data_IF_422310705649
#
_entry.id   IF_422310705649
#
_cell.length_a   1.000
_cell.length_b   1.000
_cell.length_c   1.000
_cell.angle_alpha   90.00
_cell.angle_beta   90.00
_cell.angle_gamma   90.00
#
_symmetry.space_group_name_H-M   'P 1'
#
loop_
_entity.id
_entity.type
_entity.pdbx_description
1 polymer ?
#
# COMPACT_ATOMS: atom_id res chain seq x y z
N UNK A 1 39.61 -15.33 -2.93
CA UNK A 1 38.05 -16.16 -3.66
C UNK A 1 36.79 -15.64 -3.42
N UNK A 2 35.34 -15.43 -3.69
CA UNK A 2 34.35 -14.81 -3.40
C UNK A 2 33.43 -15.85 -3.34
N UNK A 3 32.79 -15.04 -2.66
CA UNK A 3 30.90 -15.13 -3.09
C UNK A 3 30.05 -16.35 -2.18
N UNK A 4 29.07 -16.31 -1.96
CA UNK A 4 28.07 -14.95 -2.03
C UNK A 4 27.21 -14.80 -0.71
N UNK A 5 26.71 -13.67 -1.13
CA UNK A 5 26.07 -12.73 -0.28
C UNK A 5 24.62 -13.18 0.20
N UNK A 6 24.09 -12.92 1.23
CA UNK A 6 22.56 -13.61 1.51
C UNK A 6 21.84 -11.96 1.86
N UNK A 7 21.61 -11.58 0.30
CA UNK A 7 20.55 -10.29 0.30
C UNK A 7 19.70 -10.57 1.27
N UNK A 8 19.26 -9.24 2.30
CA UNK A 8 18.28 -9.47 2.83
C UNK A 8 16.75 -9.64 2.48
N UNK A 9 15.86 -10.66 2.60
CA UNK A 9 14.55 -10.99 2.50
C UNK A 9 13.77 -9.66 3.09
N UNK A 10 13.22 -8.51 1.65
CA UNK A 10 12.54 -7.76 1.67
C UNK A 10 11.27 -8.48 1.43
N UNK A 11 10.94 -9.26 2.40
CA UNK A 11 9.09 -9.90 2.50
C UNK A 11 8.69 -9.62 1.07
N UNK A 12 8.59 -11.05 0.22
CA UNK A 12 8.19 -11.04 -0.79
C UNK A 12 6.06 -11.08 -0.53
N UNK A 13 5.89 -10.02 -0.60
CA UNK A 13 4.30 -9.70 -0.35
C UNK A 13 4.18 -9.26 -1.25
N UNK A 14 3.86 -10.18 -2.06
CA UNK A 14 3.04 -10.64 -3.50
C UNK A 14 1.50 -10.18 -3.31
N UNK A 15 1.43 -8.93 -3.37
CA UNK A 15 -0.14 -8.59 -3.32
C UNK A 15 -0.86 -9.49 -4.18
N UNK A 16 -2.00 -9.75 -3.29
CA UNK A 16 -3.39 -10.66 -4.32
C UNK A 16 -3.39 -9.83 -6.04
N UNK A 17 -3.48 -8.72 -5.50
CA UNK A 17 -3.90 -7.95 -6.81
C UNK A 17 -2.55 -7.97 -8.29
N UNK A 18 -1.95 -8.43 -8.22
CA UNK A 18 -0.39 -9.05 -8.84
C UNK A 18 -0.34 -10.43 -9.20
N UNK A 19 -1.35 -11.08 -9.09
CA UNK A 19 -1.16 -12.53 -9.28
C UNK A 19 -1.85 -13.02 -10.64
N UNK A 20 -1.52 -13.68 -12.14
CA UNK A 20 -1.76 -13.69 -13.21
C UNK A 20 -3.39 -14.08 -12.86
N UNK A 21 -4.08 -13.14 -13.91
CA UNK A 21 -5.11 -13.90 -14.07
C UNK A 21 -5.89 -14.86 -14.35
N UNK A 22 -5.08 -15.92 -14.62
CA UNK A 22 -5.85 -17.51 -14.55
C UNK A 22 -5.51 -17.96 -12.81
N UNK A 23 -4.81 -17.79 -12.49
CA UNK A 23 -4.97 -17.97 -10.44
C UNK A 23 -6.15 -16.95 -10.24
N UNK A 24 -6.74 -16.19 -10.12
CA UNK A 24 -7.60 -14.89 -10.02
C UNK A 24 -8.82 -15.35 -10.07
N UNK A 25 -9.02 -16.20 -11.77
CA UNK A 25 -10.00 -16.76 -12.33
C UNK A 25 -10.35 -17.85 -11.91
N UNK A 26 -10.05 -18.71 -11.15
CA UNK A 26 -10.39 -20.03 -10.91
C UNK A 26 -10.02 -19.77 -9.08
N UNK A 27 -10.12 -18.83 -8.39
CA UNK A 27 -10.73 -18.55 -7.07
C UNK A 27 -12.17 -18.80 -7.55
N UNK A 28 -13.08 -19.70 -6.85
CA UNK A 28 -14.56 -19.22 -6.56
C UNK A 28 -14.82 -18.28 -5.83
N UNK A 29 -15.32 -17.21 -6.33
CA UNK A 29 -15.75 -16.24 -6.02
C UNK A 29 -16.58 -16.58 -4.76
N UNK A 30 -16.46 -15.83 -3.51
CA UNK A 30 -16.93 -15.65 -2.12
C UNK A 30 -18.11 -15.18 -2.51
N UNK A 31 -19.47 -15.98 -1.98
CA UNK A 31 -20.58 -15.76 -2.01
C UNK A 31 -20.68 -14.38 -0.89
N UNK A 32 -20.42 -14.14 -0.21
CA UNK A 32 -20.40 -13.14 0.81
C UNK A 32 -19.73 -11.38 0.18
N UNK A 33 -19.47 -11.77 -0.86
CA UNK A 33 -19.39 -10.74 -2.08
C UNK A 33 -20.31 -10.16 -2.05
N UNK A 34 -21.65 -11.35 -2.70
CA UNK A 34 -22.77 -10.70 -3.35
C UNK A 34 -23.60 -9.84 -1.81
N UNK A 35 -23.16 -10.00 -0.56
CA UNK A 35 -24.22 -9.54 0.65
C UNK A 35 -23.88 -8.77 0.82
N UNK A 36 -22.50 -7.89 0.21
CA UNK A 36 -21.91 -6.43 0.55
C UNK A 36 -22.77 -5.79 -0.37
N UNK A 37 -23.05 -6.47 -1.75
CA UNK A 37 -24.31 -5.51 -2.95
C UNK A 37 -25.60 -5.12 -2.62
N UNK A 38 -25.94 -6.58 -2.49
CA UNK A 38 -27.46 -6.68 -1.62
C UNK A 38 -27.87 -5.52 -0.27
N UNK A 39 -26.42 -5.45 0.43
CA UNK A 39 -26.63 -4.25 1.68
C UNK A 39 -26.25 -2.79 1.08
N UNK A 40 -26.09 -3.00 0.09
CA UNK A 40 -25.96 -1.62 -0.37
C UNK A 40 -24.76 -0.93 -0.36
N UNK A 41 -23.74 -1.50 0.25
CA UNK A 41 -22.58 -1.28 0.48
C UNK A 41 -21.85 -0.57 -0.33
N UNK A 42 -21.08 0.52 -0.86
CA UNK A 42 -20.15 1.28 -2.41
C UNK A 42 -19.38 0.13 -2.81
N UNK A 43 -19.20 0.69 -3.80
CA UNK A 43 -18.87 -0.50 -4.96
C UNK A 43 -17.17 0.02 -4.88
N UNK A 44 -16.14 0.99 -4.53
CA UNK A 44 -15.09 0.81 -3.61
C UNK A 44 -14.63 -0.09 -2.98
N UNK A 45 -16.06 0.10 -1.68
CA UNK A 45 -15.52 -0.81 -0.83
C UNK A 45 -16.34 -2.84 -0.94
N UNK A 46 -16.69 -2.88 -1.84
CA UNK A 46 -17.01 -3.94 -2.63
C UNK A 46 -15.69 -4.34 -3.55
N UNK A 47 -15.12 -3.80 -3.73
CA UNK A 47 -13.39 -3.94 -4.87
C UNK A 47 -12.50 -3.92 -4.14
N UNK A 48 -12.33 -3.13 -2.75
CA UNK A 48 -11.42 -3.82 -1.55
C UNK A 48 -11.44 -5.12 -1.03
N UNK A 49 -12.81 -5.43 -0.69
CA UNK A 49 -13.45 -6.93 -0.30
C UNK A 49 -12.55 -7.93 -1.35
N UNK A 50 -12.77 -7.36 -2.61
CA UNK A 50 -12.66 -8.35 -3.76
C UNK A 50 -11.09 -8.91 -3.40
N UNK A 51 -10.36 -7.51 -3.38
CA UNK A 51 -8.79 -7.55 -3.78
C UNK A 51 -7.88 -8.33 -2.38
N UNK A 52 -8.45 -7.73 -1.60
CA UNK A 52 -7.92 -8.14 0.05
C UNK A 52 -8.45 -9.35 0.53
N UNK A 53 -9.69 -10.15 0.18
CA UNK A 53 -10.66 -10.87 0.75
C UNK A 53 -11.54 -10.78 1.62
N UNK A 54 -12.77 -11.34 1.84
CA UNK A 54 -13.74 -10.93 2.15
C UNK A 54 -12.88 -11.23 4.31
N UNK A 55 -12.20 -12.22 4.71
CA UNK A 55 -12.00 -12.30 6.28
C UNK A 55 -10.51 -11.14 6.56
N UNK A 56 -10.44 -11.03 5.63
CA UNK A 56 -9.42 -9.65 5.89
C UNK A 56 -10.14 -8.00 5.97
N UNK A 57 -11.24 -8.12 4.91
CA UNK A 57 -12.18 -7.19 4.86
C UNK A 57 -12.92 -7.33 6.30
N UNK A 58 -13.53 -8.23 6.77
CA UNK A 58 -14.66 -7.99 8.12
C UNK A 58 -13.15 -7.53 9.26
N UNK A 59 -12.10 -8.15 9.03
CA UNK A 59 -11.46 -7.60 10.20
C UNK A 59 -11.23 -5.88 10.19
N UNK A 60 -10.58 -5.46 9.26
CA UNK A 60 -10.48 -4.41 8.56
C UNK A 60 -11.55 -3.40 8.74
N UNK A 61 -12.94 -3.54 8.17
CA UNK A 61 -14.24 -3.17 8.28
C UNK A 61 -14.20 -3.32 10.56
N UNK A 62 -14.23 -4.11 10.98
CA UNK A 62 -14.56 -4.31 12.25
C UNK A 62 -13.74 -3.39 13.30
N UNK A 63 -12.55 -3.26 13.04
CA UNK A 63 -11.83 -1.81 13.35
C UNK A 63 -12.19 -0.82 13.45
N UNK A 64 -12.54 -0.91 12.03
CA UNK A 64 -12.64 0.99 11.64
C UNK A 64 -13.99 0.91 12.45
N UNK A 65 -15.11 0.33 12.48
CA UNK A 65 -16.35 0.64 13.07
C UNK A 65 -16.39 0.54 14.46
N UNK A 66 -15.07 0.32 15.81
CA UNK A 66 -15.02 0.52 16.73
C UNK A 66 -15.08 1.42 17.31
N UNK A 67 -14.25 2.30 16.18
CA UNK A 67 -13.71 4.11 16.11
C UNK A 67 -15.30 4.89 16.05
N UNK A 68 -15.46 4.93 17.32
CA UNK A 68 -16.80 5.88 17.23
C UNK A 68 -16.45 7.24 16.97
N UNK A 69 -15.64 7.90 16.93
CA UNK A 69 -15.09 8.74 16.11
C UNK A 69 -15.89 9.14 14.70
N UNK A 70 -15.51 7.97 14.42
CA UNK A 70 -15.83 7.74 12.69
C UNK A 70 -17.33 7.53 12.17
N UNK A 71 -18.33 7.12 13.55
CA UNK A 71 -19.53 7.19 13.29
C UNK A 71 -20.09 8.19 12.85
N UNK A 72 -20.99 8.39 11.72
CA UNK A 72 -22.11 9.67 11.53
C UNK A 72 -22.95 9.45 11.77
N UNK A 73 -23.93 10.20 12.46
CA UNK A 73 -25.37 10.26 12.90
C UNK A 73 -26.83 9.43 11.72
N UNK A 74 -26.15 9.76 10.68
CA UNK A 74 -27.17 8.56 9.66
C UNK A 74 -27.04 7.23 9.79
N UNK A 75 -25.43 6.63 10.43
CA UNK A 75 -25.70 5.14 10.24
C UNK A 75 -24.61 4.59 9.44
N UNK A 76 -23.78 5.54 9.24
CA UNK A 76 -22.45 4.67 8.59
C UNK A 76 -21.21 5.51 9.20
N UNK A 77 -20.11 5.13 8.35
CA UNK A 77 -18.39 5.53 8.70
C UNK A 77 -18.24 6.72 8.04
N UNK A 78 -17.38 8.24 8.44
CA UNK A 78 -16.79 8.84 8.17
C UNK A 78 -15.69 8.80 8.22
N UNK A 79 -14.51 8.32 7.02
CA UNK A 79 -13.25 8.02 7.22
C UNK A 79 -12.28 8.73 6.65
N UNK A 80 -11.85 9.25 7.42
CA UNK A 80 -11.08 10.89 6.83
C UNK A 80 -9.39 9.96 6.85
N UNK A 81 -9.41 9.32 5.90
CA UNK A 81 -7.90 8.82 5.03
C UNK A 81 -7.07 9.77 4.64
N UNK A 82 -5.47 10.04 4.80
CA UNK A 82 -4.61 10.77 4.12
C UNK A 82 -4.79 10.06 2.74
N UNK A 83 -4.68 10.93 1.67
CA UNK A 83 -4.41 10.36 0.37
C UNK A 83 -3.28 9.34 -0.05
N UNK A 84 -3.46 8.68 -0.49
CA UNK A 84 -2.11 7.28 -1.32
C UNK A 84 -0.98 7.96 -1.29
N UNK A 85 -1.19 9.17 -2.31
CA UNK A 85 0.32 9.88 -2.45
C UNK A 85 0.94 10.69 -1.20
N UNK A 86 -0.14 10.49 0.23
CA UNK A 86 0.98 11.27 1.03
C UNK A 86 1.48 9.53 1.70
N UNK A 87 1.13 9.00 1.65
CA UNK A 87 1.99 7.61 1.92
C UNK A 87 2.79 7.04 0.96
N UNK A 88 2.84 7.47 -0.36
CA UNK A 88 3.76 7.45 -1.33
C UNK A 88 5.01 8.19 -0.50
N UNK A 89 4.73 9.55 -0.71
CA UNK A 89 5.84 10.84 -0.36
C UNK A 89 6.41 10.14 0.80
N UNK A 90 5.64 10.24 2.11
CA UNK A 90 6.21 9.00 3.64
C UNK A 90 7.79 7.96 2.77
N UNK A 91 6.73 6.72 2.05
CA UNK A 91 7.72 5.88 2.26
C UNK A 91 9.27 6.82 1.09
N UNK A 92 8.88 7.42 -0.05
CA UNK A 92 10.06 7.51 -0.44
C UNK A 92 11.06 8.90 0.04
N UNK A 93 10.93 9.54 0.95
CA UNK A 93 10.98 10.37 1.75
C UNK A 93 12.45 9.43 2.67
N UNK A 94 11.54 8.51 3.27
CA UNK A 94 11.99 7.29 4.31
C UNK A 94 13.34 7.05 3.30
N UNK A 95 12.91 6.20 2.06
CA UNK A 95 14.07 5.65 1.60
C UNK A 95 15.06 6.62 1.63
N UNK A 96 15.03 7.70 1.02
CA UNK A 96 16.10 8.87 0.75
C UNK A 96 17.00 9.27 1.66
N UNK A 97 16.12 9.11 3.13
CA UNK A 97 16.82 9.38 4.00
C UNK A 97 17.93 7.97 5.03
N UNK A 98 17.35 6.53 4.62
CA UNK A 98 17.77 5.50 4.54
C UNK A 98 19.26 5.42 3.56
N UNK A 99 18.69 6.12 2.30
CA UNK A 99 20.59 5.78 1.33
C UNK A 99 21.02 6.68 1.80
N UNK A 100 21.05 8.08 2.54
CA UNK A 100 22.01 9.22 2.79
C UNK A 100 22.54 8.69 4.00
N UNK A 101 22.16 7.84 4.94
CA UNK A 101 22.02 7.15 5.76
C UNK A 101 23.64 6.09 6.13
N UNK A 102 23.58 5.70 4.87
CA UNK A 102 24.15 4.49 4.51
C UNK A 102 25.26 5.36 3.40
N UNK A 103 25.42 6.74 2.90
CA UNK A 103 26.91 7.16 2.55
C UNK A 103 26.51 7.77 1.30
N UNK A 104 25.48 7.30 0.31
CA UNK A 104 25.55 7.70 -0.68
C UNK A 104 25.03 8.96 -1.31
N UNK A 105 25.93 9.35 -2.13
CA UNK A 105 25.75 10.93 -2.93
C UNK A 105 24.25 10.90 -3.53
N UNK A 106 23.81 12.23 -3.30
CA UNK A 106 22.28 12.90 -3.98
C UNK A 106 22.58 12.27 -5.40
N UNK A 107 23.10 12.10 -6.15
CA UNK A 107 23.03 11.27 -7.42
C UNK A 107 22.84 9.79 -7.75
N UNK A 108 23.80 8.86 -6.51
CA UNK A 108 23.03 7.52 -6.45
C UNK A 108 21.81 7.45 -6.12
N UNK A 109 21.60 8.32 -5.12
CA UNK A 109 19.86 8.53 -4.01
C UNK A 109 19.15 8.63 -5.29
N UNK A 110 19.28 9.63 -6.41
CA UNK A 110 18.46 10.18 -7.23
C UNK A 110 18.15 8.79 -8.93
N UNK A 111 19.09 7.68 -8.72
CA UNK A 111 19.15 6.80 -9.50
C UNK A 111 18.46 6.07 -8.81
N UNK A 112 18.35 5.50 -7.84
CA UNK A 112 18.30 4.21 -7.08
C UNK A 112 16.15 5.03 -6.66
N UNK A 113 15.90 5.92 -6.74
CA UNK A 113 14.17 6.39 -6.69
C UNK A 113 13.57 6.19 -7.96
N UNK A 114 14.69 6.52 -9.26
CA UNK A 114 13.97 6.40 -10.26
C UNK A 114 13.64 4.36 -10.83
N UNK A 115 14.28 3.74 -10.01
CA UNK A 115 14.08 2.16 -10.21
C UNK A 115 13.41 1.36 -9.17
N UNK A 116 13.31 2.24 -8.10
CA UNK A 116 12.23 1.61 -6.48
C UNK A 116 10.85 2.43 -6.75
N UNK A 117 10.50 3.90 -7.09
CA UNK A 117 9.45 4.36 -7.09
C UNK A 117 8.92 4.85 -8.60
N UNK A 118 9.87 4.51 -9.25
CA UNK A 118 9.20 5.37 -10.89
C UNK A 118 9.15 6.71 -11.15
N UNK A 119 10.43 7.38 -9.94
CA UNK A 119 9.66 8.63 -10.00
C UNK A 119 10.68 9.42 -9.94
N UNK A 120 11.12 10.55 -10.34
CA UNK A 120 11.80 11.17 -10.83
C UNK A 120 11.80 12.49 -10.44
N UNK A 121 12.76 12.85 -9.45
CA UNK A 121 12.83 13.93 -8.28
C UNK A 121 14.17 14.92 -8.69
N UNK A 122 14.19 16.18 -8.54
CA UNK A 122 15.40 16.62 -9.13
C UNK A 122 15.96 17.10 -7.82
N UNK A 123 17.34 16.83 -7.75
CA UNK A 123 18.44 16.90 -6.83
C UNK A 123 18.19 17.68 -5.57
N UNK A 124 17.87 19.24 -5.94
CA UNK A 124 17.74 20.25 -4.97
C UNK A 124 16.90 19.43 -4.25
N UNK A 125 15.41 18.94 -4.53
CA UNK A 125 14.69 18.29 -4.09
C UNK A 125 14.73 16.80 -2.76
N UNK A 126 15.69 16.03 -3.48
CA UNK A 126 17.00 15.15 -2.73
C UNK A 126 17.55 15.94 -1.71
N UNK A 127 18.34 16.92 -1.31
CA UNK A 127 19.29 17.49 -0.89
C UNK A 127 18.24 18.05 0.28
N UNK A 128 17.14 18.68 -0.12
CA UNK A 128 16.20 19.41 1.12
C UNK A 128 15.35 18.48 1.74
N UNK A 129 15.12 17.03 1.17
CA UNK A 129 14.33 16.04 2.32
C UNK A 129 15.73 15.22 3.19
N UNK A 130 17.21 14.89 2.74
CA UNK A 130 18.08 14.96 3.53
C UNK A 130 18.72 15.57 4.67
N UNK A 131 18.38 17.38 4.84
CA UNK A 131 18.17 17.74 5.69
C UNK A 131 17.14 17.75 6.62
#
# INVERSE_FOLDING_TARGET
>A
MAGPGRGGGYLDVYPVSKLPDEAKRNRVRDPRLDELRAMGMHHCWQKVATEIGMDAFLVMWRILDAEEQWHHSKGGLEITLRRYRSYRMFQRNAYIKQLASMGCDAKTIALRLEWAFDERLEKSRVVQIIK
#
